data_IF_093608346173
#
_entry.id   IF_093608346173
#
_cell.length_a   1.000
_cell.length_b   1.000
_cell.length_c   1.000
_cell.angle_alpha   90.00
_cell.angle_beta   90.00
_cell.angle_gamma   90.00
#
_symmetry.space_group_name_H-M   'P 1'
#
loop_
_entity.id
_entity.type
_entity.pdbx_description
1 polymer ?
#
# COMPACT_ATOMS: atom_id res chain seq x y z
N UNK A 1 -22.29 -19.27 40.81
CA UNK A 1 -21.58 -19.58 39.35
C UNK A 1 -22.59 -19.16 38.33
N UNK A 2 -22.38 -17.19 38.10
CA UNK A 2 -22.87 -16.81 36.75
C UNK A 2 -22.34 -17.21 35.47
N UNK A 3 -23.04 -18.10 34.76
CA UNK A 3 -22.78 -18.04 33.24
C UNK A 3 -23.32 -17.24 32.69
N UNK A 4 -22.57 -15.80 32.07
CA UNK A 4 -22.48 -14.68 31.32
C UNK A 4 -23.06 -15.28 29.93
N UNK A 5 -24.21 -15.20 29.10
CA UNK A 5 -24.89 -15.00 28.14
C UNK A 5 -24.23 -14.37 27.24
N UNK A 6 -23.40 -14.86 26.61
CA UNK A 6 -22.20 -13.69 25.27
C UNK A 6 -23.34 -12.94 24.22
N UNK A 7 -23.49 -11.68 24.10
CA UNK A 7 -24.55 -10.67 23.37
C UNK A 7 -24.52 -11.28 22.13
N UNK A 8 -24.83 -11.95 21.42
CA UNK A 8 -25.11 -12.22 20.06
C UNK A 8 -24.73 -11.08 18.97
N UNK A 9 -23.37 -10.09 19.32
CA UNK A 9 -23.14 -9.38 18.53
C UNK A 9 -24.11 -9.46 16.77
N UNK A 10 -24.16 -8.18 16.30
CA UNK A 10 -25.18 -7.86 15.33
C UNK A 10 -24.40 -8.14 14.35
N UNK A 11 -24.91 -8.71 12.55
CA UNK A 11 -24.37 -8.41 11.58
C UNK A 11 -23.66 -7.35 11.38
N UNK A 12 -24.34 -6.47 11.74
CA UNK A 12 -23.60 -4.87 11.60
C UNK A 12 -22.02 -4.66 12.05
N UNK A 13 -22.31 -5.06 13.50
CA UNK A 13 -21.21 -5.04 14.38
C UNK A 13 -20.08 -6.11 14.15
N UNK A 14 -20.19 -6.77 13.66
CA UNK A 14 -19.74 -8.07 13.01
C UNK A 14 -19.33 -7.64 11.40
N UNK A 15 -19.79 -6.84 11.09
CA UNK A 15 -19.48 -6.46 9.69
C UNK A 15 -17.76 -4.76 9.98
N UNK A 16 -18.46 -3.90 10.89
CA UNK A 16 -17.69 -3.04 11.82
C UNK A 16 -15.84 -3.60 11.93
N UNK A 17 -16.46 -4.58 12.78
CA UNK A 17 -15.31 -5.24 13.36
C UNK A 17 -14.35 -5.91 12.34
N UNK A 18 -14.79 -6.57 10.16
CA UNK A 18 -14.36 -6.23 9.44
C UNK A 18 -13.55 -5.88 8.84
N UNK A 19 -14.62 -4.42 8.93
CA UNK A 19 -13.67 -3.27 8.46
C UNK A 19 -11.99 -2.62 8.79
N UNK A 20 -11.39 -3.65 9.98
CA UNK A 20 -9.97 -3.21 10.49
C UNK A 20 -9.22 -3.34 9.16
N UNK A 21 -8.60 -2.03 9.38
CA UNK A 21 -7.55 -1.44 8.25
C UNK A 21 -8.02 -2.20 6.74
N UNK A 22 -7.50 -1.01 6.00
CA UNK A 22 -7.27 -1.16 4.48
C UNK A 22 -5.72 -1.19 4.97
N UNK A 23 -5.60 -2.06 3.86
CA UNK A 23 -4.06 -2.52 3.45
C UNK A 23 -3.52 -1.64 1.85
N UNK A 24 -2.45 -0.69 1.82
CA UNK A 24 -1.80 0.40 0.58
C UNK A 24 -0.14 -0.21 0.21
N UNK A 25 -0.04 -1.21 -0.69
CA UNK A 25 1.18 -1.69 -0.66
C UNK A 25 1.84 -1.21 -2.43
N UNK A 26 2.99 -1.28 -1.42
CA UNK A 26 4.11 -1.24 -3.19
C UNK A 26 4.77 -2.08 -2.90
N UNK A 27 5.66 -2.40 -3.94
CA UNK A 27 6.64 -3.06 -4.62
C UNK A 27 7.18 -2.72 -5.82
N UNK A 28 8.14 -3.12 -6.02
CA UNK A 28 9.06 -3.14 -7.38
C UNK A 28 9.69 -4.25 -8.21
N UNK A 29 10.27 -4.28 -9.38
CA UNK A 29 11.13 -5.41 -9.42
C UNK A 29 12.30 -6.02 -9.06
N UNK A 30 12.62 -5.49 -7.61
CA UNK A 30 13.17 -6.16 -6.98
C UNK A 30 12.66 -6.31 -5.62
N UNK A 31 11.61 -6.21 -5.43
CA UNK A 31 10.69 -6.41 -4.11
C UNK A 31 9.53 -7.18 -3.83
N UNK A 32 9.65 -7.99 -5.22
CA UNK A 32 8.82 -8.95 -5.37
C UNK A 32 8.47 -10.24 -4.56
N UNK A 33 9.83 -10.96 -3.74
CA UNK A 33 9.61 -12.04 -3.24
C UNK A 33 8.76 -11.47 -1.58
N UNK A 34 10.17 -9.96 -1.18
CA UNK A 34 9.44 -9.47 0.25
C UNK A 34 7.84 -9.26 -0.03
N UNK A 35 7.52 -8.73 -1.01
CA UNK A 35 5.98 -8.66 -1.28
C UNK A 35 5.32 -10.20 -0.76
N UNK A 36 5.39 -10.98 -1.69
CA UNK A 36 4.87 -12.46 -1.58
C UNK A 36 4.63 -13.04 -0.44
N UNK A 37 6.29 -12.76 0.75
CA UNK A 37 6.13 -13.29 1.70
C UNK A 37 5.55 -12.48 2.73
N UNK A 38 5.38 -10.80 2.33
CA UNK A 38 4.10 -10.05 3.48
C UNK A 38 2.92 -10.28 3.32
N UNK A 39 2.52 -10.43 2.30
CA UNK A 39 1.12 -10.81 1.39
C UNK A 39 0.58 -12.53 2.20
N UNK A 40 1.56 -13.31 2.84
CA UNK A 40 1.26 -14.64 3.42
C UNK A 40 0.75 -14.35 4.87
N UNK A 41 1.47 -12.88 5.36
CA UNK A 41 1.14 -12.54 6.77
C UNK A 41 -0.23 -12.26 6.78
N UNK A 42 -1.27 -11.58 6.05
CA UNK A 42 -2.29 -11.21 5.96
C UNK A 42 -3.05 -11.94 5.67
N UNK A 43 -4.13 -11.34 6.95
CA UNK A 43 -5.68 -12.05 7.12
C UNK A 43 -6.13 -12.32 6.20
N UNK A 44 -7.24 -13.26 5.59
CA UNK A 44 -8.30 -13.63 5.06
C UNK A 44 -8.60 -12.47 4.49
N UNK A 45 -9.52 -11.64 5.25
CA UNK A 45 -10.15 -10.53 4.95
C UNK A 45 -9.25 -9.32 4.44
N UNK A 46 -8.12 -9.36 4.54
CA UNK A 46 -7.61 -7.93 4.33
C UNK A 46 -8.04 -7.60 3.05
N UNK A 47 -8.24 -6.21 2.95
CA UNK A 47 -8.40 -5.44 1.77
C UNK A 47 -7.97 -4.17 1.90
N UNK A 48 -7.75 -4.17 0.59
CA UNK A 48 -6.72 -3.01 0.12
C UNK A 48 -6.27 -3.07 -1.42
N UNK A 49 -5.23 -2.17 -1.65
CA UNK A 49 -4.86 -2.27 -3.14
C UNK A 49 -2.91 -2.17 -3.14
N UNK A 50 -2.82 -3.22 -3.81
CA UNK A 50 -1.01 -3.54 -4.08
C UNK A 50 -0.52 -3.18 -5.47
N UNK A 51 0.16 -1.99 -5.84
CA UNK A 51 0.58 -1.30 -7.01
C UNK A 51 2.03 -1.73 -6.83
N UNK A 52 2.30 -2.65 -7.99
CA UNK A 52 3.66 -2.89 -8.63
C UNK A 52 4.07 -2.30 -9.78
N UNK A 53 5.59 -1.65 -9.64
CA UNK A 53 6.00 -0.91 -10.84
C UNK A 53 7.85 -2.18 -11.49
N UNK A 54 7.38 -1.81 -12.42
CA UNK A 54 8.15 -3.43 -13.20
C UNK A 54 8.83 -2.32 -14.71
N UNK A 55 10.40 -2.55 -15.19
CA UNK A 55 10.49 -2.04 -16.39
C UNK A 55 9.72 -1.95 -17.90
N UNK A 56 9.17 -3.34 -17.78
CA UNK A 56 8.36 -3.75 -19.09
C UNK A 56 7.61 -4.23 -18.36
N UNK A 57 6.57 -4.16 -19.80
CA UNK A 57 4.86 -5.83 -19.41
C UNK A 57 5.67 -6.73 -19.29
N UNK A 58 6.58 -6.98 -20.51
CA UNK A 58 7.46 -8.34 -20.41
C UNK A 58 7.11 -8.94 -18.35
N UNK A 59 7.99 -8.41 -17.86
CA UNK A 59 8.40 -8.41 -16.28
C UNK A 59 7.21 -8.72 -15.43
N UNK A 60 5.78 -8.01 -16.21
CA UNK A 60 4.43 -8.48 -15.44
C UNK A 60 4.04 -10.21 -14.86
N UNK A 61 3.62 -10.49 -13.86
CA UNK A 61 3.20 -11.74 -13.34
C UNK A 61 2.36 -11.71 -12.48
N UNK A 62 2.17 -13.06 -11.88
CA UNK A 62 1.11 -13.47 -10.77
C UNK A 62 1.03 -13.17 -9.43
N UNK A 63 0.34 -12.68 -8.94
CA UNK A 63 0.46 -12.51 -7.24
C UNK A 63 -0.37 -13.28 -6.59
N UNK A 64 -0.23 -13.53 -5.46
CA UNK A 64 -1.51 -14.35 -5.15
C UNK A 64 -1.47 -13.32 -3.53
N UNK A 65 -2.67 -12.73 -3.91
CA UNK A 65 -2.89 -11.45 -2.60
C UNK A 65 -4.54 -12.19 -2.00
N UNK A 66 -4.66 -11.94 -0.49
CA UNK A 66 -5.78 -12.30 -0.15
C UNK A 66 -7.32 -11.49 -1.32
N UNK A 67 -8.44 -12.05 -1.08
CA UNK A 67 -9.53 -12.18 -2.18
C UNK A 67 -10.12 -10.34 -2.46
N UNK A 68 -9.71 -9.91 -1.69
CA UNK A 68 -10.50 -8.10 -1.55
C UNK A 68 -9.61 -7.08 -1.69
N UNK A 69 -8.39 -7.31 -1.82
CA UNK A 69 -6.91 -7.09 -2.43
C UNK A 69 -6.66 -6.96 -3.79
N UNK A 70 -6.82 -5.83 -4.51
CA UNK A 70 -6.61 -5.47 -5.53
C UNK A 70 -4.81 -4.97 -6.15
N UNK A 71 -4.51 -5.65 -7.11
CA UNK A 71 -2.94 -6.04 -7.55
C UNK A 71 -3.00 -5.09 -8.97
N UNK A 72 -2.45 -3.97 -8.99
CA UNK A 72 -2.08 -2.92 -10.29
C UNK A 72 -0.44 -3.06 -10.63
N UNK A 73 -0.54 -3.62 -11.60
CA UNK A 73 1.00 -3.72 -12.00
C UNK A 73 1.25 -2.19 -13.16
N UNK A 74 2.66 -1.54 -12.95
CA UNK A 74 2.78 -0.31 -13.81
C UNK A 74 4.18 -0.52 -14.03
N UNK A 75 4.05 -0.64 -15.50
CA UNK A 75 5.12 -1.37 -16.32
C UNK A 75 5.68 0.74 -17.13
N UNK A 76 6.87 0.75 -16.74
CA UNK A 76 7.20 1.76 -17.20
C UNK A 76 7.34 2.60 -18.62
N UNK A 77 7.57 1.19 -19.52
CA UNK A 77 8.06 1.48 -20.66
C UNK A 77 6.63 2.28 -20.98
N UNK A 78 5.94 2.12 -20.94
CA UNK A 78 4.33 2.27 -21.06
C UNK A 78 3.97 4.09 -20.65
N UNK A 79 4.48 4.16 -19.73
CA UNK A 79 3.97 5.65 -18.84
C UNK A 79 4.73 6.73 -19.35
N UNK A 80 4.81 7.90 -19.70
CA UNK A 80 5.28 8.83 -19.22
C UNK A 80 6.00 9.79 -18.41
N UNK A 81 7.18 9.80 -18.19
CA UNK A 81 7.87 10.88 -17.55
C UNK A 81 7.85 11.74 -16.92
N UNK A 82 8.61 12.81 -16.91
CA UNK A 82 8.28 14.26 -16.36
C UNK A 82 7.71 14.77 -17.78
N UNK A 83 6.51 15.73 -17.65
CA UNK A 83 5.74 16.42 -19.03
C UNK A 83 7.02 17.19 -19.59
N UNK A 84 7.09 17.17 -20.78
CA UNK A 84 7.72 17.87 -21.89
C UNK A 84 9.35 16.80 -22.08
N UNK A 85 9.15 16.04 -21.46
CA UNK A 85 10.94 15.12 -21.28
C UNK A 85 11.14 14.30 -22.65
N UNK A 86 9.54 13.82 -22.81
CA UNK A 86 9.56 12.74 -23.95
C UNK A 86 10.25 11.55 -23.89
N UNK A 87 10.74 11.02 -22.54
CA UNK A 87 11.03 10.17 -21.69
C UNK A 87 9.71 8.99 -21.14
N UNK A 88 10.08 7.80 -21.08
CA UNK A 88 9.36 7.18 -19.80
C UNK A 88 9.31 7.10 -18.47
N UNK A 89 8.91 7.10 -17.35
CA UNK A 89 8.66 7.24 -16.17
C UNK A 89 10.03 6.73 -15.27
N UNK A 90 11.05 7.08 -15.05
CA UNK A 90 12.14 6.58 -13.88
C UNK A 90 11.57 5.66 -12.92
N UNK A 91 12.51 5.01 -12.61
CA UNK A 91 12.63 3.76 -11.42
C UNK A 91 11.59 4.88 -9.90
N UNK A 92 10.52 4.39 -9.43
CA UNK A 92 9.50 4.53 -8.54
C UNK A 92 8.62 6.13 -8.95
N UNK A 93 8.54 6.33 -10.56
CA UNK A 93 7.85 7.23 -10.81
C UNK A 93 6.04 7.37 -10.78
N UNK A 94 6.27 5.73 -11.34
CA UNK A 94 5.18 5.06 -11.62
C UNK A 94 4.34 4.82 -10.39
N UNK A 95 4.80 4.09 -9.73
CA UNK A 95 4.90 3.90 -8.52
C UNK A 95 4.13 4.62 -7.29
N UNK A 96 4.98 5.96 -7.23
CA UNK A 96 5.03 7.26 -6.47
C UNK A 96 3.48 7.68 -7.12
N UNK A 97 3.33 8.12 -8.73
CA UNK A 97 1.89 8.38 -8.66
C UNK A 97 0.81 8.29 -8.75
N UNK A 98 0.71 6.66 -8.74
CA UNK A 98 -0.17 5.91 -8.78
C UNK A 98 -0.86 5.86 -7.17
N UNK A 99 0.28 5.96 -6.39
CA UNK A 99 -0.23 5.51 -5.26
C UNK A 99 -0.76 7.01 -4.36
N UNK A 100 -0.23 8.17 -4.74
CA UNK A 100 -0.43 9.10 -4.28
C UNK A 100 -1.97 9.53 -4.44
N UNK A 101 -2.13 9.24 -5.92
CA UNK A 101 -3.60 9.57 -6.37
C UNK A 101 -4.58 8.26 -5.91
N UNK A 102 -4.25 7.58 -5.63
CA UNK A 102 -4.94 6.70 -4.78
C UNK A 102 -5.36 6.88 -3.08
N UNK A 103 -4.25 7.48 -2.66
CA UNK A 103 -4.39 7.97 -1.43
C UNK A 103 -5.23 9.42 -1.26
N UNK A 104 -5.29 9.88 -2.01
CA UNK A 104 -5.84 11.57 -2.60
C UNK A 104 -7.60 11.32 -2.63
N UNK A 105 -7.68 10.22 -3.06
CA UNK A 105 -9.12 10.24 -3.64
C UNK A 105 -9.77 9.26 -2.48
N UNK A 106 -8.95 8.02 -1.67
CA UNK A 106 -9.76 6.85 -0.91
C UNK A 106 -9.03 7.45 0.82
N UNK A 107 -8.39 7.96 1.21
CA UNK A 107 -8.13 8.38 2.32
C UNK A 107 -8.46 9.32 2.91
N UNK A 108 -9.48 10.25 2.06
CA UNK A 108 -10.12 11.35 2.52
C UNK A 108 -10.78 11.51 3.83
N UNK A 109 -11.08 10.42 4.43
CA UNK A 109 -12.62 9.86 5.64
C UNK A 109 -11.69 9.27 7.04
N UNK A 110 -11.74 9.89 7.79
CA UNK A 110 -11.16 8.99 9.01
C UNK A 110 -11.63 7.90 9.59
N UNK A 111 -12.73 7.45 8.44
CA UNK A 111 -13.45 6.34 9.42
C UNK A 111 -12.57 4.99 9.33
N UNK A 112 -12.01 4.71 8.27
CA UNK A 112 -11.06 3.70 7.98
C UNK A 112 -9.57 3.60 8.10
N UNK A 113 -8.79 3.69 9.21
CA UNK A 113 -7.49 3.45 9.29
C UNK A 113 -6.87 2.98 8.14
N UNK A 114 -6.16 2.68 7.50
CA UNK A 114 -5.01 2.56 6.39
C UNK A 114 -3.64 2.55 6.51
N UNK A 115 -3.14 1.14 6.51
CA UNK A 115 -1.80 0.54 6.73
C UNK A 115 -1.10 0.77 5.41
N UNK A 116 0.14 1.41 5.69
CA UNK A 116 0.71 1.46 4.20
C UNK A 116 2.69 0.62 4.27
N UNK A 117 2.39 -0.12 3.28
CA UNK A 117 3.65 -0.76 3.37
C UNK A 117 4.26 -0.88 1.84
N UNK A 118 5.79 -0.07 2.22
CA UNK A 118 6.24 0.68 1.34
C UNK A 118 7.48 -0.02 0.43
N UNK A 119 7.45 -1.06 -0.32
CA UNK A 119 8.84 -2.32 -0.56
C UNK A 119 9.42 -2.10 -1.28
N UNK A 120 9.02 -0.97 -1.94
CA UNK A 120 10.02 0.05 -3.71
C UNK A 120 11.59 0.51 -3.12
N UNK A 121 11.95 0.90 -4.23
CA UNK A 121 12.79 1.55 -4.09
C UNK A 121 12.88 2.89 -3.55
N UNK A 122 14.32 3.62 -2.93
CA UNK A 122 14.34 4.58 -2.14
C UNK A 122 13.48 5.83 -2.76
N UNK A 123 13.68 6.21 -3.72
CA UNK A 123 13.13 7.54 -4.42
C UNK A 123 11.55 7.42 -4.71
N UNK A 124 11.15 6.44 -5.02
CA UNK A 124 9.20 6.42 -5.24
C UNK A 124 9.07 6.56 -3.66
N UNK A 125 9.70 5.49 -2.66
CA UNK A 125 9.34 5.56 -1.46
C UNK A 125 9.24 7.00 -0.55
N UNK A 126 10.39 7.48 -0.73
CA UNK A 126 10.35 8.97 -0.11
C UNK A 126 9.79 10.14 -0.61
N UNK A 127 9.11 9.85 -1.90
CA UNK A 127 8.48 10.74 -2.20
C UNK A 127 6.98 10.21 -1.79
N UNK A 128 6.63 9.19 -1.96
CA UNK A 128 5.04 8.92 -1.14
C UNK A 128 5.29 9.01 0.33
N UNK A 129 5.83 8.95 0.79
CA UNK A 129 5.86 9.07 2.97
C UNK A 129 6.12 10.45 2.73
N UNK A 130 6.82 11.41 1.67
CA UNK A 130 6.77 13.38 1.70
C UNK A 130 4.90 13.26 1.51
N UNK A 131 4.40 12.99 0.85
CA UNK A 131 3.04 13.03 0.27
C UNK A 131 2.10 12.27 1.75
N UNK A 132 2.21 11.65 1.92
CA UNK A 132 1.60 10.95 2.81
C UNK A 132 1.55 11.45 4.10
N UNK A 133 2.88 11.78 4.77
CA UNK A 133 2.86 12.75 5.67
C UNK A 133 2.34 14.38 5.87
N UNK A 134 2.93 15.28 4.71
CA UNK A 134 3.01 16.41 4.44
C UNK A 134 1.58 16.82 4.06
N UNK A 135 1.38 15.95 2.78
CA UNK A 135 -0.29 16.44 2.28
C UNK A 135 -1.33 15.83 2.87
N UNK A 136 -1.77 14.70 3.02
CA UNK A 136 -2.17 13.89 4.04
C UNK A 136 -2.16 13.99 5.58
N UNK A 137 -1.38 14.15 6.31
CA UNK A 137 -0.86 14.18 7.37
C UNK A 137 -1.41 12.51 8.02
N UNK A 138 -0.79 11.61 7.19
CA UNK A 138 -1.02 10.15 7.58
C UNK A 138 0.30 9.88 8.81
N UNK A 139 -0.09 9.56 9.99
CA UNK A 139 0.45 8.78 10.98
C UNK A 139 1.75 8.31 10.45
N UNK A 140 2.79 8.69 10.77
CA UNK A 140 4.05 7.54 10.24
C UNK A 140 3.97 6.17 11.25
N UNK A 141 3.36 6.36 12.61
CA UNK A 141 3.20 4.60 12.60
C UNK A 141 2.25 3.81 12.45
N UNK A 142 1.74 4.31 10.95
CA UNK A 142 0.99 3.59 10.17
C UNK A 142 1.60 2.95 8.73
N UNK A 143 2.73 3.81 8.78
CA UNK A 143 3.79 3.48 7.18
C UNK A 143 4.96 2.57 7.70
N UNK A 144 5.05 1.67 7.09
CA UNK A 144 6.30 0.68 7.06
C UNK A 144 7.40 1.33 5.57
N UNK A 145 8.20 1.25 6.19
CA UNK A 145 9.69 1.55 5.15
C UNK A 145 10.49 0.48 5.49
N UNK A 146 11.37 0.01 4.69
CA UNK A 146 12.89 -0.18 5.17
C UNK A 146 13.44 0.16 5.64
N UNK A 147 13.91 -0.24 7.15
CA UNK A 147 14.66 0.73 8.12
C UNK A 147 15.95 1.44 6.98
N UNK A 148 16.54 0.31 6.38
CA UNK A 148 17.66 1.05 5.36
C UNK A 148 17.52 2.82 5.18
N UNK A 149 16.04 3.00 4.87
CA UNK A 149 15.99 4.47 3.94
C UNK A 149 15.87 5.57 5.20
N UNK A 150 15.58 5.29 6.15
CA UNK A 150 15.43 5.96 7.44
C UNK A 150 15.13 7.57 7.03
N UNK A 151 13.23 7.26 6.70
CA UNK A 151 12.34 8.07 6.13
C UNK A 151 11.43 8.46 7.49
N UNK A 152 11.20 7.23 8.01
CA UNK A 152 10.28 7.90 9.79
C UNK A 152 11.32 8.13 10.72
N UNK A 153 10.65 8.65 11.66
CA UNK A 153 10.94 8.54 13.04
C UNK A 153 11.17 7.36 13.54
N UNK A 154 12.42 6.82 14.22
CA UNK A 154 12.47 6.09 14.81
C UNK A 154 11.71 6.01 16.13
N UNK A 155 11.12 5.05 16.13
CA UNK A 155 10.15 5.13 17.42
C UNK A 155 11.08 5.10 18.94
N UNK A 156 11.27 6.14 19.23
CA UNK A 156 12.33 6.28 20.98
C UNK A 156 11.43 6.05 22.12
#
# INVERSE_FOLDING_TARGET
>A
MNTSLETRSTRAARRAARQRAHHLVTADEQSLTELEVFLTTLPLCASGRIFIEVPSVADIGVIEAPGRMTVTWLAREQRSGAPGSGRACAPGQALARATCAWADEMMCDDEIETRVTLLGGYLGTADIVEHLTSALQVSPALIHTPERFGLLPSDR
#
